data_IF_235686620665
#
_entry.id   IF_235686620665
#
_cell.length_a   1.000
_cell.length_b   1.000
_cell.length_c   1.000
_cell.angle_alpha   90.00
_cell.angle_beta   90.00
_cell.angle_gamma   90.00
#
_symmetry.space_group_name_H-M   'P 1'
#
loop_
_entity.id
_entity.type
_entity.pdbx_description
1 polymer ?
#
# COMPACT_ATOMS: atom_id res chain seq x y z
N UNK A 1 28.66 2.91 -19.87
CA UNK A 1 28.22 4.69 -19.80
C UNK A 1 27.15 4.54 -19.14
N UNK A 2 25.91 4.56 -20.32
CA UNK A 2 24.88 4.68 -20.45
C UNK A 2 23.28 3.94 -18.99
N UNK A 3 23.87 2.84 -18.54
CA UNK A 3 23.57 1.95 -17.85
C UNK A 3 23.70 2.64 -16.09
N UNK A 4 25.44 3.14 -16.23
CA UNK A 4 25.81 3.94 -14.99
C UNK A 4 25.09 5.40 -14.54
N UNK A 5 24.34 6.02 -15.75
CA UNK A 5 23.77 7.44 -15.86
C UNK A 5 22.18 6.68 -15.67
N UNK A 6 21.96 6.39 -15.62
CA UNK A 6 20.87 5.43 -15.48
C UNK A 6 20.56 5.60 -13.69
N UNK A 7 21.72 4.94 -13.49
CA UNK A 7 21.64 4.23 -11.76
C UNK A 7 22.14 5.60 -11.22
N UNK A 8 23.03 6.27 -11.44
CA UNK A 8 22.88 8.07 -10.99
C UNK A 8 21.81 9.15 -11.01
N UNK A 9 20.97 8.86 -12.17
CA UNK A 9 19.76 9.32 -12.32
C UNK A 9 18.81 9.08 -11.40
N UNK A 10 18.76 7.73 -11.47
CA UNK A 10 17.67 7.10 -10.48
C UNK A 10 18.38 7.59 -8.67
N UNK A 11 19.39 7.46 -8.45
CA UNK A 11 20.38 8.03 -6.88
C UNK A 11 19.65 9.21 -6.99
N UNK A 12 19.85 9.88 -7.47
CA UNK A 12 19.80 11.60 -7.67
C UNK A 12 18.28 11.58 -7.59
N UNK A 13 17.17 11.03 -8.41
CA UNK A 13 15.55 11.47 -8.18
C UNK A 13 15.09 10.53 -6.44
N UNK A 14 15.80 9.21 -6.06
CA UNK A 14 15.36 8.72 -4.94
C UNK A 14 15.98 10.10 -4.15
N UNK A 15 17.00 10.78 -3.74
CA UNK A 15 17.60 11.56 -3.01
C UNK A 15 17.10 12.83 -3.02
N UNK A 16 16.52 13.54 -4.02
CA UNK A 16 15.44 14.52 -4.33
C UNK A 16 14.10 14.51 -3.60
N UNK A 17 13.70 13.18 -3.97
CA UNK A 17 12.29 12.44 -2.86
C UNK A 17 12.59 12.45 -1.67
N UNK A 18 13.46 12.58 -0.83
CA UNK A 18 13.90 12.41 0.51
C UNK A 18 14.37 13.53 1.16
N UNK A 19 14.98 14.26 0.46
CA UNK A 19 14.89 16.42 1.03
C UNK A 19 13.75 16.48 1.63
N UNK A 20 12.30 16.34 1.13
CA UNK A 20 11.09 16.91 1.01
C UNK A 20 10.64 16.29 2.85
N UNK A 21 10.73 15.02 2.91
CA UNK A 21 10.18 14.25 4.08
C UNK A 21 11.23 14.63 5.55
N UNK A 22 11.88 15.48 5.38
CA UNK A 22 12.53 16.32 6.92
C UNK A 22 11.33 17.24 7.50
N UNK A 23 11.06 18.04 6.55
CA UNK A 23 10.08 19.27 6.74
C UNK A 23 8.38 18.82 7.32
N UNK A 24 8.65 18.48 8.47
CA UNK A 24 7.18 18.25 9.16
C UNK A 24 6.45 19.40 9.65
N UNK A 25 7.67 20.01 10.32
CA UNK A 25 7.12 21.52 11.10
C UNK A 25 7.30 22.34 10.67
N UNK A 26 7.46 22.81 9.49
CA UNK A 26 6.91 23.84 8.40
C UNK A 26 6.12 23.45 7.67
N UNK A 27 5.13 24.83 7.83
CA UNK A 27 3.62 25.30 7.57
C UNK A 27 3.61 24.89 6.03
N UNK A 28 2.88 24.25 5.24
CA UNK A 28 2.60 23.92 3.58
C UNK A 28 2.18 25.26 2.81
N UNK A 29 2.57 25.78 2.18
CA UNK A 29 2.38 27.23 1.16
C UNK A 29 2.39 26.92 -0.15
N UNK A 30 2.34 28.06 -1.02
CA UNK A 30 2.50 28.13 -2.11
C UNK A 30 4.20 28.99 -2.88
N UNK A 31 4.62 28.98 -1.73
CA UNK A 31 6.22 29.17 -1.78
C UNK A 31 6.80 28.08 -1.41
N UNK A 32 6.55 27.02 -0.66
CA UNK A 32 7.03 25.92 -0.09
C UNK A 32 8.12 25.53 -1.34
N UNK A 33 9.21 25.11 -1.94
CA UNK A 33 10.04 24.95 -2.61
C UNK A 33 10.02 23.32 -2.69
N UNK A 34 10.64 22.81 -3.74
CA UNK A 34 10.63 21.46 -4.46
C UNK A 34 9.88 20.85 -4.65
N UNK A 35 9.94 19.63 -5.54
CA UNK A 35 9.83 19.02 -6.10
C UNK A 35 8.30 18.33 -5.43
N UNK A 36 8.64 17.40 -4.33
CA UNK A 36 7.65 17.29 -3.28
C UNK A 36 6.73 17.95 -2.72
N UNK A 37 7.24 18.90 -2.31
CA UNK A 37 6.25 20.26 -1.69
C UNK A 37 5.19 20.48 -2.73
N UNK A 38 5.65 21.06 -4.02
CA UNK A 38 4.92 21.90 -4.71
C UNK A 38 4.08 21.07 -5.73
N UNK A 39 4.66 19.77 -5.85
CA UNK A 39 3.88 18.92 -6.96
C UNK A 39 3.74 17.96 -6.09
N UNK A 40 3.12 17.80 -4.88
CA UNK A 40 2.82 16.18 -4.31
C UNK A 40 1.96 17.01 -2.73
N UNK A 41 2.91 17.58 -1.81
CA UNK A 41 2.28 17.94 -0.84
C UNK A 41 1.02 19.36 -0.80
N UNK A 42 1.51 20.10 -1.54
CA UNK A 42 0.56 21.34 -1.79
C UNK A 42 -0.45 21.33 -2.31
N UNK A 43 -0.82 20.47 -3.67
CA UNK A 43 -1.70 20.49 -3.90
C UNK A 43 -2.77 19.43 -3.10
N UNK A 44 -2.11 18.78 -2.40
CA UNK A 44 -3.00 17.57 -1.73
C UNK A 44 -3.86 18.33 -0.76
N UNK A 45 -2.75 18.96 0.06
CA UNK A 45 -3.60 20.37 0.88
C UNK A 45 -4.12 20.81 0.49
N UNK A 46 -4.30 21.10 -0.61
CA UNK A 46 -5.45 22.56 -1.48
C UNK A 46 -6.16 21.51 -1.66
N UNK A 47 -6.20 20.38 -2.12
CA UNK A 47 -7.33 19.34 -2.37
C UNK A 47 -7.86 18.89 -1.37
N UNK A 48 -7.40 18.95 -0.50
CA UNK A 48 -8.49 18.75 1.14
C UNK A 48 -8.72 19.52 1.64
N UNK A 49 -8.44 20.88 1.92
CA UNK A 49 -9.36 22.03 1.95
C UNK A 49 -10.38 22.62 1.00
N UNK A 50 -10.47 22.46 -0.11
CA UNK A 50 -11.08 22.86 -1.40
C UNK A 50 -12.53 22.03 -0.91
N UNK A 51 -12.38 20.78 -0.59
CA UNK A 51 -13.07 19.68 -0.06
C UNK A 51 -13.88 19.83 0.97
N UNK A 52 -13.28 20.29 2.15
CA UNK A 52 -13.50 20.61 3.67
C UNK A 52 -14.33 21.79 3.14
N UNK A 53 -13.88 22.81 2.64
CA UNK A 53 -14.95 24.30 2.03
C UNK A 53 -16.10 23.80 1.47
N UNK A 54 -16.50 22.81 1.36
CA UNK A 54 -17.76 22.69 0.35
C UNK A 54 -18.72 21.48 0.88
N UNK A 55 -17.71 21.08 2.11
CA UNK A 55 -18.21 20.08 2.95
C UNK A 55 -18.70 20.72 4.48
N UNK A 56 -18.61 21.92 4.97
CA UNK A 56 -18.73 22.44 6.11
C UNK A 56 -17.98 22.74 6.67
N UNK A 57 -17.04 23.16 6.53
CA UNK A 57 -15.50 23.08 7.41
C UNK A 57 -15.11 21.33 7.69
N UNK A 58 -15.50 20.00 7.24
CA UNK A 58 -15.71 18.92 7.17
C UNK A 58 -14.39 18.08 7.09
N UNK A 59 -13.61 18.40 7.55
CA UNK A 59 -11.79 18.14 7.03
C UNK A 59 -11.81 16.41 7.12
N UNK A 60 -12.46 15.63 8.25
CA UNK A 60 -12.55 14.30 8.03
C UNK A 60 -13.24 13.57 6.69
N UNK A 61 -14.75 14.29 6.60
CA UNK A 61 -14.83 14.16 5.25
C UNK A 61 -14.31 14.25 3.83
N UNK A 62 -13.26 15.31 3.77
CA UNK A 62 -12.90 15.70 2.90
C UNK A 62 -11.67 14.64 2.43
N UNK A 63 -10.96 14.55 3.36
CA UNK A 63 -10.15 12.95 3.55
C UNK A 63 -10.63 12.12 3.20
N UNK A 64 -11.68 11.76 2.97
CA UNK A 64 -12.57 10.21 3.19
C UNK A 64 -12.63 10.25 1.06
N UNK A 65 -13.09 11.64 0.79
CA UNK A 65 -13.73 11.93 -0.27
C UNK A 65 -12.43 12.23 -1.41
N UNK A 66 -11.30 12.97 -0.91
CA UNK A 66 -10.15 12.95 -1.95
C UNK A 66 -8.81 11.42 -1.85
N UNK A 67 -8.96 11.08 -0.52
CA UNK A 67 -8.91 9.26 -0.66
C UNK A 67 -9.56 8.41 -1.70
N UNK A 68 -11.11 8.93 -1.84
CA UNK A 68 -12.05 7.78 -3.18
C UNK A 68 -11.17 8.52 -4.25
N UNK A 69 -11.52 9.62 -4.42
CA UNK A 69 -10.67 9.99 -5.72
C UNK A 69 -9.19 9.44 -6.62
N UNK A 70 -8.49 9.68 -5.49
CA UNK A 70 -7.19 9.21 -5.73
C UNK A 70 -7.24 7.53 -5.93
N UNK A 71 -7.83 6.80 -5.48
CA UNK A 71 -8.23 5.56 -5.66
C UNK A 71 -8.72 5.03 -6.83
N UNK A 72 -9.39 5.98 -7.01
CA UNK A 72 -10.58 6.14 -8.62
C UNK A 72 -9.35 6.02 -9.75
N UNK A 73 -8.57 6.88 -9.40
CA UNK A 73 -7.27 7.86 -10.21
C UNK A 73 -6.24 6.63 -10.52
N UNK A 74 -6.17 5.88 -9.44
CA UNK A 74 -5.06 5.01 -9.53
C UNK A 74 -5.55 3.21 -9.83
N UNK A 75 -6.72 3.29 -9.84
CA UNK A 75 -7.82 2.20 -10.09
C UNK A 75 -7.09 1.31 -11.56
N UNK A 76 -6.90 1.81 -12.36
CA UNK A 76 -6.79 0.89 -13.66
C UNK A 76 -5.00 0.48 -13.58
N UNK A 77 -4.03 1.14 -12.80
CA UNK A 77 -2.91 0.61 -12.59
C UNK A 77 -3.21 -0.48 -11.69
N UNK A 78 -3.68 -0.09 -10.26
CA UNK A 78 -4.68 -1.18 -9.66
C UNK A 78 -5.12 -2.83 -10.53
N UNK A 79 -5.80 -2.38 -11.21
CA UNK A 79 -6.34 -3.63 -11.68
C UNK A 79 -5.31 -4.30 -12.60
N UNK A 80 -4.30 -3.71 -13.42
CA UNK A 80 -3.47 -4.14 -13.80
C UNK A 80 -2.43 -4.95 -13.20
N UNK A 81 -2.32 -4.47 -12.02
CA UNK A 81 -1.52 -5.25 -10.84
C UNK A 81 -1.68 -6.21 -10.33
N UNK A 82 -2.93 -6.10 -10.01
CA UNK A 82 -4.14 -7.71 -9.57
C UNK A 82 -3.66 -8.70 -10.53
N UNK A 83 -3.82 -8.40 -11.68
CA UNK A 83 -3.57 -9.44 -12.58
C UNK A 83 -2.37 -9.75 -12.66
N UNK A 84 -1.49 -9.29 -12.32
CA UNK A 84 0.27 -9.82 -12.33
C UNK A 84 0.62 -10.25 -10.99
N UNK A 85 -0.60 -10.08 -10.08
CA UNK A 85 -0.13 -10.96 -8.55
C UNK A 85 -0.77 -12.23 -8.84
N UNK A 86 -1.75 -12.06 -9.83
CA UNK A 86 -2.69 -13.55 -9.99
C UNK A 86 -1.24 -14.45 -10.92
N UNK A 87 -0.80 -14.09 -11.70
CA UNK A 87 0.14 -14.76 -13.01
C UNK A 87 0.96 -14.86 -11.80
N UNK A 88 1.56 -14.26 -11.00
CA UNK A 88 2.98 -14.54 -9.57
C UNK A 88 2.19 -16.09 -9.05
N UNK A 89 0.94 -15.96 -8.37
CA UNK A 89 0.12 -17.07 -7.66
C UNK A 89 -0.54 -18.30 -7.98
N UNK A 90 0.15 -18.31 -9.58
CA UNK A 90 -0.42 -19.43 -10.40
C UNK A 90 0.80 -20.14 -10.53
N UNK A 91 2.27 -19.40 -10.65
CA UNK A 91 3.46 -20.50 -10.53
C UNK A 91 3.76 -20.83 -9.03
N UNK A 92 3.26 -20.41 -7.99
CA UNK A 92 3.48 -20.67 -6.54
C UNK A 92 3.68 -22.51 -6.54
N UNK A 93 2.73 -23.10 -6.63
CA UNK A 93 3.07 -24.68 -6.67
C UNK A 93 4.70 -25.27 -7.61
N UNK A 94 5.22 -24.38 -8.77
CA UNK A 94 6.16 -24.76 -9.19
C UNK A 94 7.67 -24.15 -8.49
N UNK A 95 6.88 -23.02 -7.75
CA UNK A 95 8.04 -22.65 -7.18
C UNK A 95 8.45 -23.45 -5.14
N UNK A 96 7.15 -23.92 -4.92
CA UNK A 96 7.48 -24.26 -3.84
C UNK A 96 7.89 -26.06 -4.58
N UNK A 97 8.01 -26.64 -5.84
CA UNK A 97 8.53 -28.22 -5.80
C UNK A 97 10.20 -27.31 -6.31
N UNK A 98 10.27 -26.69 -6.52
CA UNK A 98 12.19 -25.68 -7.12
C UNK A 98 12.61 -25.39 -5.43
N UNK A 99 11.64 -24.89 -3.95
CA UNK A 99 12.35 -24.92 -3.16
C UNK A 99 12.62 -26.38 -2.16
N UNK A 100 11.81 -27.39 -2.48
CA UNK A 100 12.08 -28.52 -2.10
C UNK A 100 12.84 -29.48 -2.64
N UNK A 101 13.24 -29.13 -4.00
CA UNK A 101 14.12 -29.90 -4.75
C UNK A 101 15.82 -29.54 -4.32
N UNK A 102 15.85 -27.81 -3.90
CA UNK A 102 16.94 -27.59 -3.22
C UNK A 102 17.19 -26.65 -1.83
N UNK A 103 16.53 -27.58 -1.03
CA UNK A 103 16.22 -27.42 0.12
C UNK A 103 17.60 -27.24 0.83
N UNK A 104 18.92 -27.71 0.28
CA UNK A 104 19.79 -27.36 1.34
C UNK A 104 20.39 -26.31 1.67
N UNK A 105 21.11 -25.79 2.63
CA UNK A 105 21.53 -24.45 3.06
C UNK A 105 22.66 -23.82 2.68
N UNK A 106 23.34 -24.80 1.80
CA UNK A 106 24.78 -24.84 1.15
C UNK A 106 24.34 -23.31 0.03
N UNK A 107 25.48 -22.66 -0.09
CA UNK A 107 25.75 -21.67 -0.71
C UNK A 107 25.52 -22.32 -2.31
N UNK A 108 26.11 -23.16 -2.65
CA UNK A 108 26.14 -23.70 -4.59
C UNK A 108 24.60 -23.74 -4.88
N UNK A 109 23.80 -24.41 -3.64
CA UNK A 109 22.32 -25.13 -3.99
C UNK A 109 21.21 -24.01 -4.00
N UNK A 110 21.66 -22.85 -3.05
CA UNK A 110 21.19 -21.80 -2.63
C UNK A 110 21.46 -20.74 -4.24
N UNK A 111 22.36 -20.87 -4.84
CA UNK A 111 22.56 -19.77 -5.91
C UNK A 111 21.77 -20.58 -6.78
N UNK A 112 22.03 -22.11 -7.22
CA UNK A 112 21.10 -22.71 -7.78
C UNK A 112 19.86 -22.32 -7.79
N UNK A 113 19.05 -22.45 -6.62
CA UNK A 113 17.54 -21.98 -6.16
C UNK A 113 17.28 -20.62 -6.63
N UNK A 114 17.82 -19.57 -7.10
CA UNK A 114 17.94 -18.43 -7.28
C UNK A 114 18.10 -18.51 -8.91
N UNK A 115 18.63 -18.91 -9.13
CA UNK A 115 18.75 -19.19 -10.72
C UNK A 115 17.46 -19.71 -11.74
N UNK A 116 17.41 -21.21 -10.98
CA UNK A 116 15.82 -21.94 -11.74
C UNK A 116 14.62 -20.80 -11.24
N UNK A 117 14.85 -19.80 -9.85
CA UNK A 117 13.34 -19.08 -9.77
C UNK A 117 13.42 -18.10 -10.24
N UNK A 118 14.44 -17.37 -11.00
CA UNK A 118 14.56 -16.35 -12.28
C UNK A 118 14.36 -16.95 -13.57
N UNK A 119 14.77 -17.99 -13.63
CA UNK A 119 14.50 -18.96 -15.03
C UNK A 119 12.68 -19.50 -15.76
N UNK A 120 12.42 -19.60 -14.38
CA UNK A 120 10.88 -20.29 -13.78
C UNK A 120 9.94 -18.59 -14.27
N UNK A 121 10.19 -17.82 -13.76
CA UNK A 121 9.65 -16.23 -13.76
C UNK A 121 9.51 -16.18 -15.35
N UNK A 122 10.85 -15.94 -15.90
CA UNK A 122 11.04 -15.66 -17.64
C UNK A 122 10.26 -16.90 -18.23
N UNK A 123 10.30 -18.01 -17.83
CA UNK A 123 9.12 -18.99 -18.60
C UNK A 123 7.92 -18.55 -18.67
N UNK A 124 7.21 -18.44 -17.65
CA UNK A 124 5.67 -17.88 -17.68
C UNK A 124 5.98 -15.98 -17.54
N UNK A 125 6.75 -15.21 -18.02
CA UNK A 125 6.24 -14.25 -18.67
C UNK A 125 6.38 -13.30 -17.35
N UNK A 126 6.62 -13.91 -15.46
CA UNK A 126 6.21 -13.16 -14.92
C UNK A 126 7.35 -12.46 -14.21
N UNK A 127 6.53 -11.04 -13.89
CA UNK A 127 7.31 -9.92 -13.01
C UNK A 127 7.88 -9.95 -11.95
N UNK A 128 8.96 -10.54 -10.80
CA UNK A 128 9.11 -10.96 -9.70
C UNK A 128 8.76 -9.76 -9.19
N UNK A 129 9.12 -8.49 -8.96
CA UNK A 129 8.43 -7.30 -8.66
C UNK A 129 7.14 -7.17 -8.70
N UNK A 130 6.27 -7.51 -9.37
CA UNK A 130 4.68 -7.03 -9.57
C UNK A 130 4.58 -7.40 -8.08
N UNK A 131 5.11 -8.34 -6.89
CA UNK A 131 4.26 -8.55 -5.53
C UNK A 131 4.43 -7.10 -4.51
N UNK A 132 5.79 -6.23 -5.03
CA UNK A 132 6.07 -5.10 -4.31
C UNK A 132 5.39 -3.77 -4.71
N UNK A 133 5.16 -4.03 -5.67
CA UNK A 133 4.69 -2.94 -6.60
C UNK A 133 3.56 -1.69 -5.89
N UNK A 134 2.34 -2.59 -5.39
CA UNK A 134 1.23 -2.01 -4.34
C UNK A 134 2.53 -0.95 -3.70
N UNK A 135 3.52 -1.52 -2.41
CA UNK A 135 4.26 -0.78 -1.87
C UNK A 135 4.67 0.83 -2.43
N UNK A 136 5.71 -0.02 -3.49
CA UNK A 136 6.41 1.23 -4.36
C UNK A 136 5.02 2.63 -4.71
N UNK A 137 3.83 2.27 -4.95
CA UNK A 137 2.63 3.49 -5.34
C UNK A 137 2.27 3.92 -4.05
N UNK A 138 2.07 3.05 -2.59
CA UNK A 138 1.19 3.38 -1.45
C UNK A 138 2.48 4.36 -0.82
N UNK A 139 3.74 4.19 -0.65
CA UNK A 139 4.72 4.59 0.27
C UNK A 139 4.72 6.42 -0.34
N UNK A 140 4.42 7.01 -1.58
CA UNK A 140 4.26 8.08 -1.90
C UNK A 140 3.63 8.84 -1.32
N UNK A 141 1.78 8.38 -1.87
CA UNK A 141 0.30 8.97 -1.21
C UNK A 141 0.39 8.80 -0.04
N UNK A 142 1.12 8.02 1.08
CA UNK A 142 1.21 8.12 2.49
C UNK A 142 1.83 8.85 3.19
N UNK A 143 2.84 8.92 2.39
CA UNK A 143 3.82 10.20 3.03
C UNK A 143 3.27 11.63 2.35
N UNK A 144 2.62 11.92 1.11
CA UNK A 144 2.31 12.77 0.98
C UNK A 144 1.09 13.65 2.18
N UNK A 145 0.46 12.35 1.84
CA UNK A 145 -0.99 12.36 3.39
C UNK A 145 -0.74 12.81 4.36
N UNK A 146 0.37 12.10 4.68
CA UNK A 146 1.18 12.88 6.41
C UNK A 146 1.65 14.17 6.14
N UNK A 147 2.57 14.76 5.41
CA UNK A 147 3.02 16.25 5.01
C UNK A 147 1.79 17.32 4.90
N UNK A 148 0.97 16.72 4.20
CA UNK A 148 -0.39 17.46 3.97
C UNK A 148 -1.74 18.10 5.19
N UNK A 149 -1.28 16.60 5.89
CA UNK A 149 -2.10 17.20 7.37
C UNK A 149 -1.23 17.58 8.69
N UNK A 150 0.06 16.85 8.84
CA UNK A 150 0.92 17.69 9.60
C UNK A 150 1.21 18.85 9.49
N UNK A 151 1.25 19.62 7.70
CA UNK A 151 2.05 20.85 7.73
C UNK A 151 1.21 22.19 7.16
N UNK A 152 -0.51 21.45 6.89
CA UNK A 152 -1.71 22.43 7.17
C UNK A 152 -2.54 22.34 8.73
N UNK A 153 -2.78 23.75 9.37
CA UNK A 153 -2.97 23.74 10.32
C UNK A 153 -4.42 23.46 10.38
N UNK A 154 -5.09 23.71 9.51
CA UNK A 154 -6.52 23.86 9.64
C UNK A 154 -7.00 21.88 9.58
N UNK A 155 -6.05 21.66 8.90
CA UNK A 155 -6.51 20.09 8.98
C UNK A 155 -5.99 19.40 10.50
N UNK A 156 -4.86 19.58 10.72
CA UNK A 156 -4.59 19.05 12.18
C UNK A 156 -5.46 19.56 13.57
N UNK A 157 -5.85 20.82 13.03
CA UNK A 157 -6.64 21.04 14.25
C UNK A 157 -7.94 20.66 14.49
N UNK A 158 -8.25 19.94 13.21
CA UNK A 158 -9.86 19.60 13.22
C UNK A 158 -10.15 18.50 13.59
N UNK A 159 -11.04 18.35 14.68
CA UNK A 159 -11.55 17.77 14.98
C UNK A 159 -12.90 16.47 14.12
N UNK A 160 -12.87 14.72 14.32
CA UNK A 160 -13.53 14.49 13.57
C UNK A 160 -14.32 13.07 14.13
N UNK A 161 -15.65 12.86 14.18
CA UNK A 161 -16.07 12.01 15.03
C UNK A 161 -15.58 12.22 16.36
N UNK A 162 -14.74 11.26 16.73
CA UNK A 162 -13.97 11.20 18.14
C UNK A 162 -12.92 11.44 18.60
N UNK A 163 -11.87 11.75 17.13
CA UNK A 163 -10.08 12.14 17.44
C UNK A 163 -9.97 13.33 16.69
N UNK A 164 -9.12 13.53 17.16
CA UNK A 164 -8.36 15.16 16.14
C UNK A 164 -7.74 14.83 14.68
N UNK A 165 -7.87 15.13 14.13
CA UNK A 165 -7.28 14.89 12.70
C UNK A 165 -5.45 14.99 12.67
N UNK A 166 -4.88 15.93 13.38
CA UNK A 166 -3.56 15.74 13.59
C UNK A 166 -2.43 15.16 14.71
N UNK A 167 -3.85 14.41 15.69
CA UNK A 167 -3.24 13.94 16.73
C UNK A 167 -3.55 12.23 16.84
N UNK A 168 -2.95 11.19 17.55
CA UNK A 168 -3.03 10.20 17.64
C UNK A 168 -4.58 9.48 18.09
N UNK A 169 -5.56 8.35 17.79
CA UNK A 169 -7.19 7.96 17.96
C UNK A 169 -6.72 7.52 19.83
N UNK A 170 -7.06 8.66 20.72
CA UNK A 170 -7.20 8.33 21.72
C UNK A 170 -7.92 7.24 21.81
N UNK A 171 -9.09 6.41 21.28
CA UNK A 171 -9.34 4.93 21.97
C UNK A 171 -9.17 3.96 21.11
N UNK A 172 -7.83 4.41 20.36
CA UNK A 172 -7.04 2.92 19.38
C UNK A 172 -8.06 2.25 18.62
N UNK A 173 -8.98 2.66 17.89
CA UNK A 173 -10.17 2.06 17.72
C UNK A 173 -9.86 2.30 15.73
N UNK A 174 -9.43 3.50 15.54
CA UNK A 174 -8.77 3.31 13.96
C UNK A 174 -7.77 2.72 13.87
N UNK A 175 -6.75 2.40 14.62
CA UNK A 175 -5.52 1.41 14.45
C UNK A 175 -6.46 -0.07 14.36
N UNK A 176 -7.18 -0.37 15.63
CA UNK A 176 -7.96 -1.94 15.56
C UNK A 176 -8.53 -1.86 14.27
N UNK A 177 -9.69 -1.25 13.56
CA UNK A 177 -10.13 -1.02 12.39
C UNK A 177 -9.61 -1.18 10.96
N UNK A 178 -7.83 -0.43 11.17
CA UNK A 178 -7.14 -0.78 10.26
C UNK A 178 -6.51 -1.84 9.87
N UNK A 179 -6.53 -2.64 11.13
CA UNK A 179 -5.65 -4.27 11.05
C UNK A 179 -6.37 -4.72 10.86
N UNK A 180 -7.63 -4.70 10.53
CA UNK A 180 -8.60 -6.09 10.66
C UNK A 180 -9.02 -6.06 9.07
N UNK A 181 -9.08 -4.15 9.12
CA UNK A 181 -9.53 -4.26 6.92
C UNK A 181 -8.33 -4.26 6.08
N UNK A 182 -6.80 -4.69 6.84
CA UNK A 182 -5.75 -4.69 6.22
C UNK A 182 -6.06 -6.50 6.11
N UNK A 183 -6.09 -7.19 7.31
CA UNK A 183 -6.15 -8.29 7.05
C UNK A 183 -6.71 -9.02 6.39
N UNK A 184 -8.60 -8.55 5.60
CA UNK A 184 -9.59 -8.81 5.21
C UNK A 184 -9.33 -8.62 4.06
N UNK A 185 -8.66 -7.61 3.95
CA UNK A 185 -8.35 -7.55 1.89
C UNK A 185 -7.13 -7.86 1.83
N UNK A 186 -6.01 -8.39 2.65
CA UNK A 186 -4.86 -9.15 2.21
C UNK A 186 -5.38 -11.05 1.99
N UNK A 187 -6.51 -11.02 3.14
CA UNK A 187 -7.28 -12.47 3.16
C UNK A 187 -8.29 -12.71 1.67
N UNK A 188 -8.50 -11.81 1.29
CA UNK A 188 -8.97 -11.42 -0.42
C UNK A 188 -7.84 -11.46 -1.23
N UNK A 189 -7.12 -10.85 -1.44
CA UNK A 189 -6.05 -11.00 -2.22
C UNK A 189 -5.28 -12.20 -2.76
N UNK A 190 -5.18 -12.95 -1.32
CA UNK A 190 -4.30 -14.66 -1.44
C UNK A 190 -5.11 -15.08 -1.31
N UNK A 191 -6.60 -15.44 -1.49
CA UNK A 191 -7.73 -16.95 -1.90
C UNK A 191 -6.97 -17.35 -3.14
N UNK A 192 -7.07 -18.98 -2.26
CA UNK A 192 -6.58 -19.79 -2.88
C UNK A 192 -4.80 -20.46 -2.99
N UNK A 193 -4.28 -19.29 -2.41
CA UNK A 193 -3.15 -19.82 -2.24
C UNK A 193 -2.09 -19.27 -1.23
N UNK A 194 -3.09 -18.55 -0.05
CA UNK A 194 -2.62 -18.50 1.30
C UNK A 194 -2.14 -19.88 2.16
N UNK A 195 -2.47 -20.99 1.86
CA UNK A 195 -2.05 -22.48 2.26
C UNK A 195 -0.90 -23.06 1.72
N UNK A 196 -0.15 -22.57 0.53
CA UNK A 196 0.43 -23.09 0.13
C UNK A 196 2.16 -22.81 0.33
N UNK A 197 1.82 -21.76 0.96
CA UNK A 197 3.42 -21.13 0.80
C UNK A 197 3.60 -20.64 2.38
N UNK A 198 4.26 -20.98 3.27
CA UNK A 198 3.96 -20.61 4.71
C UNK A 198 4.45 -19.27 5.16
N UNK A 199 5.33 -18.73 4.00
CA UNK A 199 5.90 -17.21 3.97
C UNK A 199 4.80 -16.14 3.55
N UNK A 200 3.76 -16.79 2.74
CA UNK A 200 2.46 -15.78 2.77
C UNK A 200 1.90 -16.12 4.15
N UNK A 201 1.27 -16.98 4.45
CA UNK A 201 0.83 -17.33 5.73
C UNK A 201 1.65 -16.18 6.90
N UNK A 202 2.89 -15.78 7.04
CA UNK A 202 3.76 -15.22 8.07
C UNK A 202 2.95 -13.79 7.60
N UNK A 203 3.34 -13.65 6.32
CA UNK A 203 2.49 -12.07 5.48
C UNK A 203 1.34 -11.83 6.28
N UNK A 204 0.25 -12.50 6.22
CA UNK A 204 -1.08 -12.60 6.82
C UNK A 204 -1.07 -12.10 7.54
N UNK A 205 -0.38 -12.28 8.87
CA UNK A 205 -0.74 -11.99 10.12
C UNK A 205 0.51 -10.77 10.55
N UNK A 206 1.43 -10.79 9.84
CA UNK A 206 2.55 -9.68 10.12
C UNK A 206 2.28 -8.52 9.79
N UNK A 207 1.56 -8.35 8.71
CA UNK A 207 1.53 -7.00 8.10
C UNK A 207 0.02 -6.47 8.60
N UNK A 208 -0.66 -7.01 8.93
CA UNK A 208 -2.15 -6.28 9.26
C UNK A 208 -1.66 -5.90 11.19
N UNK A 209 -0.61 -6.63 12.12
CA UNK A 209 -0.19 -6.09 13.12
C UNK A 209 0.57 -4.79 12.70
N UNK A 210 1.42 -4.75 11.91
CA UNK A 210 2.38 -4.25 11.29
C UNK A 210 1.65 -2.95 11.46
N UNK A 211 0.83 -2.68 10.71
CA UNK A 211 -0.23 -1.66 10.51
C UNK A 211 -0.87 -1.15 12.04
N UNK A 212 -0.93 -2.19 12.80
CA UNK A 212 -1.65 -1.45 14.36
C UNK A 212 -0.85 -0.90 14.71
N UNK A 213 0.37 -0.82 15.31
CA UNK A 213 1.73 -0.92 15.25
C UNK A 213 1.84 1.05 15.12
N UNK A 214 2.07 0.88 13.68
CA UNK A 214 2.54 2.14 12.98
C UNK A 214 1.19 2.71 13.91
N UNK A 215 0.03 2.79 12.82
CA UNK A 215 -1.27 3.24 13.01
C UNK A 215 -1.27 3.75 14.71
N UNK A 216 -1.03 3.40 15.52
CA UNK A 216 -1.31 3.82 16.89
C UNK A 216 0.14 5.21 17.24
N UNK A 217 0.58 5.53 16.34
CA UNK A 217 2.11 6.06 16.25
C UNK A 217 1.80 7.37 15.26
N UNK A 218 0.81 7.14 14.25
CA UNK A 218 0.36 8.12 13.57
C UNK A 218 -0.61 8.90 14.03
N UNK A 219 -0.89 10.07 13.30
CA UNK A 219 -1.86 10.99 13.20
C UNK A 219 -3.39 10.21 13.17
N UNK A 220 -4.20 10.16 13.43
CA UNK A 220 -5.78 9.29 13.30
C UNK A 220 -6.45 10.12 12.03
N UNK A 221 -6.04 11.09 11.07
CA UNK A 221 -6.14 11.02 10.01
C UNK A 221 -5.66 10.24 8.84
N UNK A 222 -4.13 9.69 9.17
CA UNK A 222 -3.97 8.48 8.52
C UNK A 222 -4.32 7.37 8.62
N UNK A 223 -4.67 7.08 10.10
CA UNK A 223 -5.60 5.58 10.03
C UNK A 223 -7.14 5.52 9.20
N UNK A 224 -7.58 7.00 9.04
CA UNK A 224 -8.76 7.13 8.49
C UNK A 224 -8.34 7.01 7.02
N UNK A 225 -7.67 7.44 6.38
CA UNK A 225 -7.10 7.03 5.24
C UNK A 225 -6.78 5.94 4.32
N UNK A 226 -6.69 5.36 5.78
CA UNK A 226 -5.92 3.82 6.00
C UNK A 226 -6.79 2.64 5.69
N UNK A 227 -8.08 2.99 6.43
CA UNK A 227 -9.09 2.53 6.34
C UNK A 227 -10.27 2.73 5.35
N UNK A 228 -10.09 3.42 4.90
CA UNK A 228 -11.24 4.11 3.64
C UNK A 228 -10.44 3.21 2.64
N UNK A 229 -8.68 3.56 2.46
CA UNK A 229 -8.38 2.97 1.26
C UNK A 229 -8.16 1.58 1.23
N UNK A 230 -8.79 0.93 2.57
CA UNK A 230 -8.69 -0.81 3.12
C UNK A 230 -10.04 -0.92 2.13
N UNK A 231 -11.14 -0.69 2.57
CA UNK A 231 -12.52 -0.62 2.29
C UNK A 231 -12.58 -0.63 0.87
N UNK A 232 -11.80 0.60 0.08
CA UNK A 232 -11.89 0.39 -1.41
C UNK A 232 -11.30 -0.73 -1.90
N UNK A 233 -10.38 -0.97 -1.74
CA UNK A 233 -9.90 -2.75 -2.12
C UNK A 233 -9.76 -3.06 -1.97
N UNK A 234 -11.07 -3.91 -0.54
CA UNK A 234 -11.77 -4.79 -0.06
C UNK A 234 -13.03 -4.75 -1.75
N UNK A 235 -13.81 -4.02 -1.78
CA UNK A 235 -14.73 -3.49 -2.79
C UNK A 235 -14.18 -4.12 -4.17
N UNK A 236 -12.92 -3.24 -4.58
CA UNK A 236 -12.52 -3.62 -5.49
C UNK A 236 -12.22 -5.01 -6.31
N UNK A 237 -11.21 -5.60 -5.28
CA UNK A 237 -10.86 -6.96 -5.08
C UNK A 237 -12.00 -7.99 -5.19
N UNK A 238 -13.12 -7.34 -4.02
CA UNK A 238 -15.08 -8.84 -4.51
C UNK A 238 -15.02 -8.38 -6.15
N UNK A 239 -15.00 -6.95 -6.49
CA UNK A 239 -15.72 -7.01 -8.15
C UNK A 239 -14.63 -7.34 -8.95
N UNK A 240 -13.22 -7.49 -9.07
CA UNK A 240 -12.30 -8.24 -9.62
C UNK A 240 -12.06 -9.59 -9.37
N UNK A 241 -12.24 -10.30 -8.47
CA UNK A 241 -11.77 -11.62 -8.12
C UNK A 241 -13.25 -12.49 -7.71
N UNK A 242 -14.70 -11.41 -8.00
CA UNK A 242 -15.60 -12.12 -7.13
C UNK A 242 -15.66 -13.69 -7.72
N UNK A 243 -15.34 -14.39 -9.44
CA UNK A 243 -15.55 -15.21 -9.94
C UNK A 243 -14.93 -16.78 -9.22
N UNK A 244 -13.88 -15.92 -8.77
CA UNK A 244 -12.69 -16.89 -7.77
C UNK A 244 -12.91 -17.18 -6.90
N UNK A 245 -13.17 -16.22 -6.04
CA UNK A 245 -14.24 -16.30 -4.50
C UNK A 245 -14.95 -17.32 -4.51
N UNK A 246 -16.02 -17.15 -5.50
CA UNK A 246 -17.05 -18.05 -5.13
C UNK A 246 -16.67 -19.49 -5.90
N UNK A 247 -15.90 -20.07 -6.67
CA UNK A 247 -14.65 -20.87 -7.03
C UNK A 247 -14.33 -21.62 -5.54
N UNK A 248 -13.57 -20.39 -5.02
CA UNK A 248 -12.48 -21.34 -4.05
C UNK A 248 -13.79 -21.74 -2.43
N UNK A 249 -14.51 -20.92 -1.97
CA UNK A 249 -15.46 -21.54 -1.16
C UNK A 249 -16.63 -22.85 -1.90
N UNK A 250 -16.93 -22.89 -2.69
CA UNK A 250 -17.55 -24.05 -3.37
C UNK A 250 -16.59 -25.40 -3.53
N UNK A 251 -15.38 -25.00 -3.31
CA UNK A 251 -14.24 -26.10 -3.56
C UNK A 251 -14.15 -26.40 -2.26
N UNK A 252 -14.29 -25.28 -1.39
CA UNK A 252 -13.65 -26.05 -0.10
C UNK A 252 -15.00 -26.64 1.21
N UNK A 253 -16.13 -26.98 0.20
CA UNK A 253 -16.95 -27.56 1.14
C UNK A 253 -17.51 -28.88 0.41
N UNK A 254 -16.34 -29.30 -0.43
CA UNK A 254 -16.27 -30.17 -0.93
C UNK A 254 -15.00 -31.59 -0.32
N UNK A 255 -14.81 -31.37 0.66
CA UNK A 255 -13.89 -31.91 1.42
C UNK A 255 -14.37 -32.53 3.20
#
# INVERSE_FOLDING_TARGET
MKRRIFLIAGLVGILSLLTGCTEVNVPITAESEGFWNSYIVYPLSQLITYFAEITGDNYGIAIVIVTLIIRLAILPLMIKQMKSSKAMQAIQPEMQKLREKYSSKDQQTQQKLQQETMALFQKHGVNPLAGCFPLIVQMPILIGFYHAIMRTEEIAQHTFLWFDLGERDPYFILPLVAGVTTFIQQKMMMAGTANQNPQMAMMLWLMPIMIVVFAISFPAALSLYWVVGNIFMIVQTYFVKGPELKAAKDGGNKK
#
